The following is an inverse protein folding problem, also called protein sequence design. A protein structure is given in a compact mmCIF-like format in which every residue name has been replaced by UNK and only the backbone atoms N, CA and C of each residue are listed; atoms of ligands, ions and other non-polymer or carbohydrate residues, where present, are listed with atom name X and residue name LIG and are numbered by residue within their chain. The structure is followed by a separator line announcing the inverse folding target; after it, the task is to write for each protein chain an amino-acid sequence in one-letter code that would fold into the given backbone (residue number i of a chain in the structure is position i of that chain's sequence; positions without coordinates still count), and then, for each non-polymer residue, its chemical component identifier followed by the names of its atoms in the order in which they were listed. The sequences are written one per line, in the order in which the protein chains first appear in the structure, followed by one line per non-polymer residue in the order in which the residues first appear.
data_IF_514329592031
#
_entry.id   IF_514329592031
#
_cell.length_a   1.000
_cell.length_b   1.000
_cell.length_c   1.000
_cell.angle_alpha   90.00
_cell.angle_beta   90.00
_cell.angle_gamma   90.00
#
_symmetry.space_group_name_H-M   'P 1'
#
loop_
_entity.id
_entity.type
_entity.pdbx_description
1 polymer ?
#
# COMPACT_ATOMS: atom_id res chain seq x y z
N UNK A 1 -24.47 21.59 10.81
CA UNK A 1 -23.54 21.18 11.38
C UNK A 1 -23.65 20.38 13.10
N UNK A 2 -22.79 19.15 13.01
CA UNK A 2 -22.47 19.11 14.44
C UNK A 2 -21.60 19.82 14.82
N UNK A 3 -21.61 19.67 16.10
CA UNK A 3 -20.06 20.14 16.78
C UNK A 3 -18.91 18.98 16.77
N UNK A 4 -17.92 19.42 16.27
CA UNK A 4 -16.44 18.70 16.75
C UNK A 4 -16.22 17.73 17.66
N UNK A 5 -16.72 18.12 19.33
CA UNK A 5 -17.18 17.44 19.95
C UNK A 5 -18.38 16.25 19.78
N UNK A 6 -19.71 16.41 19.38
CA UNK A 6 -20.39 15.22 19.80
C UNK A 6 -20.15 14.70 18.02
N UNK A 7 -19.50 15.01 17.37
CA UNK A 7 -18.79 13.93 16.15
C UNK A 7 -17.52 13.31 16.96
N UNK A 8 -17.09 13.48 17.57
CA UNK A 8 -15.63 13.12 18.45
C UNK A 8 -16.32 11.62 19.20
N UNK A 9 -17.52 11.97 20.10
CA UNK A 9 -18.32 10.81 20.06
C UNK A 9 -18.99 9.78 19.82
N UNK A 10 -19.78 10.33 18.69
CA UNK A 10 -19.94 9.50 17.56
C UNK A 10 -18.73 8.73 17.26
N UNK A 11 -18.11 9.12 16.65
CA UNK A 11 -16.53 8.30 15.85
C UNK A 11 -16.05 7.23 17.66
N UNK A 12 -16.00 7.75 18.76
CA UNK A 12 -15.89 6.93 19.80
C UNK A 12 -16.69 5.65 19.58
N UNK A 13 -17.86 6.10 19.99
CA UNK A 13 -19.03 5.09 20.18
C UNK A 13 -19.07 4.61 18.64
N UNK A 14 -18.50 4.72 17.33
CA UNK A 14 -18.46 3.82 16.59
C UNK A 14 -17.59 2.91 16.39
N UNK A 15 -16.37 3.40 16.51
CA UNK A 15 -14.95 2.93 16.88
C UNK A 15 -15.37 1.34 17.68
N UNK A 16 -15.51 1.62 18.87
CA UNK A 16 -16.18 0.54 20.51
C UNK A 16 -17.38 -0.08 19.96
N UNK A 17 -17.91 -0.04 18.93
CA UNK A 17 -18.85 -1.00 18.42
C UNK A 17 -17.59 -2.36 17.49
N UNK A 18 -17.11 -1.62 16.68
CA UNK A 18 -16.49 -2.39 16.18
C UNK A 18 -15.73 -3.99 16.59
N UNK A 19 -15.38 -4.60 17.31
CA UNK A 19 -14.90 -5.39 18.77
C UNK A 19 -15.75 -6.09 18.79
N UNK A 20 -16.90 -5.16 19.08
CA UNK A 20 -18.45 -6.64 19.03
C UNK A 20 -19.11 -7.54 18.17
N UNK A 21 -18.91 -6.37 16.56
CA UNK A 21 -19.62 -6.59 15.40
C UNK A 21 -19.76 -7.98 14.44
N UNK A 22 -18.29 -8.37 14.35
CA UNK A 22 -17.68 -9.33 13.38
C UNK A 22 -18.67 -10.53 13.59
N UNK A 23 -19.06 -10.85 14.90
CA UNK A 23 -20.01 -12.46 15.23
C UNK A 23 -21.12 -12.23 14.66
N UNK A 24 -21.46 -11.24 15.32
CA UNK A 24 -23.37 -10.48 15.40
C UNK A 24 -23.94 -10.40 14.15
N UNK A 25 -22.83 -9.11 12.98
CA UNK A 25 -23.69 -9.35 11.93
C UNK A 25 -23.62 -10.44 11.01
N UNK A 26 -23.16 -11.44 11.46
CA UNK A 26 -24.01 -12.90 10.50
C UNK A 26 -25.58 -13.16 10.72
N UNK A 27 -25.98 -13.17 12.19
CA UNK A 27 -26.93 -13.56 12.85
C UNK A 27 -27.86 -12.43 12.78
N UNK A 28 -28.06 -11.00 12.41
CA UNK A 28 -29.07 -9.85 12.56
C UNK A 28 -29.69 -9.19 10.87
N UNK A 29 -30.67 -9.97 10.67
CA UNK A 29 -31.32 -9.85 9.85
C UNK A 29 -31.72 -8.51 9.07
N UNK A 30 -31.78 -7.15 10.21
CA UNK A 30 -32.14 -6.16 9.76
C UNK A 30 -30.29 -4.89 9.50
N UNK A 31 -29.79 -5.38 10.69
CA UNK A 31 -28.43 -5.00 10.13
C UNK A 31 -27.97 -5.60 8.81
N UNK A 32 -27.71 -6.51 8.37
CA UNK A 32 -27.41 -7.18 7.25
C UNK A 32 -28.28 -5.66 6.11
N UNK A 33 -29.83 -6.35 6.62
CA UNK A 33 -30.45 -5.22 5.38
C UNK A 33 -30.08 -3.63 5.21
N UNK A 34 -29.49 -3.22 5.92
CA UNK A 34 -28.94 -1.72 5.93
C UNK A 34 -27.61 -1.78 5.55
N UNK A 35 -26.72 -3.05 5.49
CA UNK A 35 -25.41 -2.93 5.43
C UNK A 35 -25.41 -3.08 3.29
N UNK A 36 -26.99 -4.13 3.25
CA UNK A 36 -27.00 -3.97 1.69
C UNK A 36 -27.52 -2.66 0.88
N UNK A 37 -28.29 -1.93 1.74
CA UNK A 37 -28.77 -0.60 0.84
C UNK A 37 -27.93 0.12 1.37
N UNK A 38 -26.57 0.00 1.74
CA UNK A 38 -25.79 0.96 2.15
C UNK A 38 -24.36 0.75 0.78
N UNK A 39 -24.10 -0.54 0.52
CA UNK A 39 -23.07 -1.11 -0.12
C UNK A 39 -24.02 -1.05 -1.71
N UNK A 40 -25.53 -0.77 -1.91
CA UNK A 40 -26.09 -0.68 -3.33
C UNK A 40 -25.53 1.00 -3.59
N UNK A 41 -24.99 1.72 -2.85
CA UNK A 41 -24.82 3.26 -2.68
C UNK A 41 -23.29 3.79 -2.86
N UNK A 42 -22.77 2.65 -3.09
CA UNK A 42 -21.34 2.52 -3.33
C UNK A 42 -20.32 2.31 -4.33
N UNK A 43 -19.23 2.88 -4.71
CA UNK A 43 -18.62 2.73 -5.73
C UNK A 43 -17.40 2.54 -5.22
N UNK A 44 -16.66 1.49 -5.52
CA UNK A 44 -14.68 1.46 -5.42
C UNK A 44 -14.37 1.34 -5.90
N UNK A 45 -13.55 2.66 -6.17
CA UNK A 45 -12.26 3.30 -7.13
C UNK A 45 -10.73 2.36 -6.44
N UNK A 46 -9.95 2.05 -7.42
CA UNK A 46 -8.67 1.93 -6.72
C UNK A 46 -7.50 2.31 -7.87
N UNK A 47 -6.89 3.26 -7.46
CA UNK A 47 -5.94 4.47 -8.42
C UNK A 47 -4.83 3.15 -8.80
N UNK A 48 -5.15 2.88 -10.10
CA UNK A 48 -4.00 1.76 -10.62
C UNK A 48 -3.23 2.53 -11.87
N UNK A 49 -3.11 4.17 -11.72
CA UNK A 49 -1.90 4.90 -13.17
C UNK A 49 -0.87 4.57 -12.50
N UNK A 50 0.09 3.66 -11.42
CA UNK A 50 1.22 3.55 -11.15
C UNK A 50 1.74 2.47 -11.96
N UNK A 51 3.08 2.79 -12.67
CA UNK A 51 3.79 1.50 -13.04
C UNK A 51 4.53 1.68 -12.23
N UNK A 52 5.67 -0.14 -12.39
CA UNK A 52 6.25 -0.47 -11.13
C UNK A 52 7.49 -0.33 -11.39
N UNK A 53 8.06 0.49 -11.95
CA UNK A 53 9.34 1.10 -12.04
C UNK A 53 10.03 1.18 -11.07
N UNK A 54 9.77 1.73 -9.85
CA UNK A 54 10.77 1.85 -8.48
C UNK A 54 10.82 0.53 -8.24
N UNK A 55 10.95 -0.54 -8.61
CA UNK A 55 10.78 -1.94 -8.42
C UNK A 55 11.29 -2.71 -10.10
N UNK A 56 11.95 -1.89 -11.31
CA UNK A 56 11.88 -2.28 -12.41
C UNK A 56 11.66 -2.77 -13.31
N UNK A 57 10.21 -3.09 -12.78
CA UNK A 57 8.95 -3.77 -14.00
C UNK A 57 8.54 -2.43 -14.92
N UNK A 58 8.26 -2.52 -16.07
CA UNK A 58 7.57 -1.49 -16.71
C UNK A 58 6.40 -1.80 -16.83
N UNK A 59 5.61 -2.12 -16.37
CA UNK A 59 3.61 -2.51 -16.50
C UNK A 59 3.24 -1.90 -15.55
N UNK A 60 1.83 -1.83 -15.30
CA UNK A 60 1.18 -1.58 -14.32
C UNK A 60 1.90 -1.96 -12.67
N UNK A 61 2.15 -1.73 -11.99
CA UNK A 61 2.74 -2.24 -10.75
C UNK A 61 1.50 -3.15 -10.15
N UNK A 62 0.10 -2.76 -10.00
CA UNK A 62 -1.03 -3.90 -9.78
C UNK A 62 -0.90 -5.57 -10.34
N UNK A 63 -0.07 -5.18 -11.54
CA UNK A 63 0.03 -6.55 -11.92
C UNK A 63 1.13 -7.58 -11.55
N UNK A 64 1.92 -6.43 -10.91
CA UNK A 64 3.19 -7.71 -10.34
C UNK A 64 2.69 -8.28 -9.67
N UNK A 65 3.23 -9.96 -9.29
CA UNK A 65 2.56 -10.99 -8.22
C UNK A 65 3.45 -10.44 -6.78
N UNK A 66 2.57 -11.06 -5.81
CA UNK A 66 2.45 -10.31 -4.63
C UNK A 66 2.47 -12.14 -3.75
N UNK A 67 1.62 -12.79 -3.78
CA UNK A 67 1.56 -14.28 -3.51
C UNK A 67 1.03 -15.13 -4.11
N UNK A 68 1.86 -16.50 -4.30
CA UNK A 68 1.34 -17.66 -4.52
C UNK A 68 0.55 -17.66 -6.17
N UNK A 69 1.06 -16.82 -6.83
CA UNK A 69 0.55 -16.60 -8.22
C UNK A 69 -0.42 -15.47 -8.42
N UNK A 70 -1.06 -14.69 -7.27
CA UNK A 70 -1.58 -13.20 -7.32
C UNK A 70 -1.03 -12.28 -7.43
N UNK A 71 -1.21 -11.67 -8.66
CA UNK A 71 -1.09 -10.08 -8.31
C UNK A 71 -1.95 -9.48 -7.50
N UNK A 72 -1.47 -7.71 -7.34
CA UNK A 72 -1.91 -7.01 -6.36
C UNK A 72 -3.85 -6.61 -7.16
N UNK A 73 -3.88 -6.83 -8.48
CA UNK A 73 -4.96 -7.08 -9.32
C UNK A 73 -5.79 -8.27 -9.12
N UNK A 74 -5.31 -9.23 -9.12
CA UNK A 74 -6.06 -10.31 -8.55
C UNK A 74 -7.02 -10.81 -7.20
N UNK A 75 -6.20 -10.28 -5.93
CA UNK A 75 -6.28 -10.07 -4.97
C UNK A 75 -7.17 -8.98 -4.68
N UNK A 76 -7.59 -7.66 -5.57
CA UNK A 76 -8.15 -6.46 -5.03
C UNK A 76 -9.43 -6.44 -5.94
N UNK A 77 -9.47 -7.99 -7.16
CA UNK A 77 -10.98 -7.88 -8.05
C UNK A 77 -11.30 -8.83 -7.19
N UNK A 78 -10.74 -9.73 -6.73
CA UNK A 78 -11.36 -11.14 -5.80
C UNK A 78 -11.67 -10.93 -4.43
N UNK A 79 -11.02 -10.07 -4.16
CA UNK A 79 -11.78 -9.53 -2.35
C UNK A 79 -12.87 -8.42 -3.03
N UNK A 80 -13.12 -8.35 -3.99
CA UNK A 80 -14.26 -7.23 -4.41
C UNK A 80 -15.80 -8.19 -4.85
N UNK A 81 -15.02 -8.88 -5.63
CA UNK A 81 -16.13 -9.78 -5.37
C UNK A 81 -16.52 -10.94 -4.91
N UNK A 82 -15.82 -11.12 -3.88
CA UNK A 82 -16.10 -11.98 -2.22
C UNK A 82 -17.02 -10.98 -1.54
N UNK A 83 -16.85 -9.69 -1.16
CA UNK A 83 -17.33 -8.81 -1.06
C UNK A 83 -19.07 -9.04 -1.16
N UNK A 84 -19.03 -8.59 -2.93
CA UNK A 84 -19.98 -8.66 -3.56
C UNK A 84 -21.31 -9.78 -3.30
N UNK A 85 -20.51 -11.07 -3.31
CA UNK A 85 -20.91 -12.55 -2.95
C UNK A 85 -21.71 -12.34 -1.64
N UNK A 86 -20.77 -11.53 -0.72
CA UNK A 86 -20.96 -12.29 0.68
C UNK A 86 -22.44 -11.08 1.60
N UNK A 87 -22.45 -10.12 0.60
CA UNK A 87 -23.56 -8.80 1.22
C UNK A 87 -24.65 -9.36 0.15
N UNK A 88 -24.81 -9.55 -1.05
CA UNK A 88 -25.71 -10.30 -2.21
C UNK A 88 -25.69 -8.61 -2.85
N UNK A 89 -24.65 -8.02 -3.11
CA UNK A 89 -24.54 -6.44 -3.52
C UNK A 89 -24.09 -6.43 -5.40
N UNK A 90 -24.24 -5.49 -5.94
CA UNK A 90 -23.32 -5.73 -7.43
C UNK A 90 -22.71 -4.03 -7.62
N UNK A 91 -22.10 -3.90 -6.16
CA UNK A 91 -21.16 -2.77 -5.63
C UNK A 91 -20.36 -2.83 -7.31
N UNK A 92 -19.90 -1.74 -8.19
CA UNK A 92 -19.46 -1.13 -9.36
C UNK A 92 -17.85 -0.96 -8.75
N UNK A 93 -17.25 -1.74 -8.82
CA UNK A 93 -15.23 -1.90 -8.85
C UNK A 93 -14.96 -0.86 -10.46
N UNK A 94 -14.57 0.33 -9.85
CA UNK A 94 -13.57 0.54 -10.79
C UNK A 94 -12.08 1.53 -10.56
N UNK A 95 -11.07 0.98 -12.02
CA UNK A 95 -9.74 1.39 -11.64
C UNK A 95 -9.34 2.86 -12.62
N UNK A 96 -9.06 3.56 -11.45
CA UNK A 96 -8.24 4.58 -12.35
C UNK A 96 -7.06 4.71 -12.84
N UNK A 97 -6.79 4.32 -14.43
CA UNK A 97 -5.54 3.97 -15.09
C UNK A 97 -5.14 5.25 -15.11
N UNK A 98 -4.02 5.29 -15.45
CA UNK A 98 -3.10 5.91 -16.57
C UNK A 98 -2.62 5.98 -17.91
N UNK A 99 -2.71 6.61 -18.90
CA UNK A 99 -2.07 6.70 -20.24
C UNK A 99 -0.90 5.48 -20.17
N UNK A 100 -0.62 5.06 -19.08
CA UNK A 100 1.03 4.31 -19.52
C UNK A 100 0.19 2.80 -18.60
N UNK A 101 -0.62 2.67 -18.20
CA UNK A 101 -1.15 1.90 -17.29
C UNK A 101 -2.67 0.89 -17.62
N UNK A 102 -3.40 1.82 -18.81
CA UNK A 102 -4.84 1.29 -19.40
C UNK A 102 -5.07 0.34 -19.90
N UNK A 103 -3.86 0.21 -21.29
CA UNK A 103 -3.90 -0.85 -22.09
C UNK A 103 -2.92 -2.39 -21.25
N UNK A 104 -2.28 -1.90 -21.16
CA UNK A 104 -1.58 -3.37 -19.83
C UNK A 104 -2.72 -3.64 -18.78
N UNK A 105 -3.33 -2.95 -18.59
CA UNK A 105 -4.57 -3.39 -17.49
C UNK A 105 -5.88 -4.36 -18.35
N UNK A 106 -6.16 -3.25 -19.28
CA UNK A 106 -7.51 -3.86 -20.32
C UNK A 106 -6.92 -5.52 -20.69
N UNK A 107 -5.92 -5.56 -21.31
CA UNK A 107 -5.37 -7.08 -21.60
C UNK A 107 -5.24 -7.81 -20.40
N UNK A 108 -4.94 -7.34 -19.41
CA UNK A 108 -5.26 -8.40 -18.22
C UNK A 108 -6.22 -8.62 -17.70
N UNK A 109 -7.24 -7.86 -17.77
CA UNK A 109 -8.65 -7.96 -16.61
C UNK A 109 -9.52 -8.90 -18.50
N UNK A 110 -8.99 -8.80 -19.44
CA UNK A 110 -9.52 -9.68 -20.75
C UNK A 110 -8.91 -10.79 -20.68
N UNK A 111 -8.12 -11.17 -20.12
CA UNK A 111 -7.36 -12.59 -19.64
C UNK A 111 -7.46 -13.03 -18.66
N UNK A 112 -8.01 -12.48 -17.98
CA UNK A 112 -8.84 -13.33 -16.89
C UNK A 112 -10.02 -13.38 -16.58
N UNK A 113 -10.62 -12.64 -17.69
CA UNK A 113 -11.97 -12.66 -17.72
C UNK A 113 -12.86 -11.78 -16.23
N UNK A 114 -12.17 -10.84 -16.51
CA UNK A 114 -13.02 -9.96 -15.00
C UNK A 114 -13.96 -9.04 -15.79
N UNK A 115 -14.52 -8.90 -16.46
CA UNK A 115 -15.73 -8.50 -17.19
C UNK A 115 -16.19 -7.36 -16.29
N UNK A 116 -16.68 -7.65 -14.94
CA UNK A 116 -17.46 -6.58 -14.06
C UNK A 116 -16.59 -5.24 -13.92
N UNK A 117 -15.43 -5.32 -13.90
CA UNK A 117 -14.31 -4.65 -13.58
C UNK A 117 -14.12 -3.06 -14.62
N UNK A 118 -14.97 -1.69 -14.26
CA UNK A 118 -14.67 -0.73 -15.26
C UNK A 118 -13.29 -0.24 -14.94
N UNK A 119 -12.76 0.41 -16.19
CA UNK A 119 -11.61 1.63 -16.13
C UNK A 119 -11.93 2.63 -16.83
N UNK A 120 -11.56 3.89 -16.23
CA UNK A 120 -11.19 5.25 -16.63
C UNK A 120 -9.47 5.45 -16.35
N UNK A 121 -9.63 7.04 -17.60
CA UNK A 121 -8.12 7.26 -17.65
C UNK A 121 -7.89 8.42 -17.07
N UNK A 122 -7.03 8.72 -16.27
CA UNK A 122 -6.76 10.35 -15.64
C UNK A 122 -5.76 10.77 -17.03
N UNK A 123 -6.15 12.30 -16.44
CA UNK A 123 -5.49 13.64 -17.27
C UNK A 123 -3.99 13.72 -17.31
N UNK A 124 -3.50 13.59 -18.40
CA UNK A 124 -2.15 13.34 -18.66
C UNK A 124 -1.81 15.63 -18.49
N UNK A 125 -0.77 15.62 -17.61
CA UNK A 125 0.09 16.84 -17.47
C UNK A 125 1.66 16.47 -18.06
N UNK A 126 2.23 17.64 -18.32
CA UNK A 126 3.87 17.48 -18.91
C UNK A 126 4.38 17.42 -17.80
N UNK A 127 5.70 16.86 -17.27
CA UNK A 127 6.97 17.13 -16.93
C UNK A 127 7.47 18.98 -17.21
N UNK A 128 7.92 19.61 -16.12
CA UNK A 128 8.55 20.75 -16.33
C UNK A 128 10.10 20.73 -15.75
N UNK A 129 11.39 20.93 -17.01
CA UNK A 129 12.01 20.72 -16.83
C UNK A 129 12.99 21.95 -15.33
N UNK A 130 13.71 21.52 -14.24
CA UNK A 130 13.89 22.21 -13.36
C UNK A 130 14.69 23.30 -13.37
N UNK A 131 14.84 23.85 -14.75
CA UNK A 131 16.19 24.81 -15.14
C UNK A 131 15.27 26.05 -15.61
N UNK A 132 14.07 25.28 -16.81
CA UNK A 132 13.82 25.82 -18.06
C UNK A 132 12.20 26.23 -17.66
N UNK A 133 12.14 25.34 -17.36
CA UNK A 133 10.34 25.15 -16.93
C UNK A 133 9.57 24.71 -17.96
N UNK A 134 10.35 24.80 -18.97
CA UNK A 134 9.55 23.68 -20.57
C UNK A 134 9.22 22.01 -20.20
N UNK A 135 8.03 22.06 -21.24
CA UNK A 135 7.83 20.49 -20.95
C UNK A 135 8.84 19.34 -21.02
N UNK A 136 8.97 18.51 -20.44
CA UNK A 136 10.04 17.02 -20.68
C UNK A 136 9.08 15.82 -20.95
N UNK A 137 9.59 14.95 -21.86
CA UNK A 137 9.04 13.65 -22.07
C UNK A 137 9.58 13.35 -20.66
N UNK A 138 9.43 12.39 -19.41
CA UNK A 138 9.21 11.14 -18.89
C UNK A 138 8.51 10.92 -17.97
N UNK A 139 8.04 10.00 -17.12
CA UNK A 139 6.94 8.99 -17.01
C UNK A 139 7.11 8.40 -15.06
N UNK A 140 5.93 8.08 -14.80
CA UNK A 140 5.83 7.31 -13.56
C UNK A 140 5.31 7.75 -12.40
N UNK A 141 4.75 6.84 -11.52
CA UNK A 141 4.23 6.38 -10.31
C UNK A 141 4.01 7.54 -8.96
N UNK A 142 3.10 7.19 -7.90
CA UNK A 142 1.96 6.37 -7.39
C UNK A 142 1.18 7.02 -6.04
N UNK A 143 0.71 6.65 -4.83
CA UNK A 143 -0.14 4.92 -4.76
C UNK A 143 -1.08 5.53 -4.19
N UNK A 144 -1.89 4.35 -3.19
CA UNK A 144 -3.57 4.16 -2.65
C UNK A 144 -3.57 3.54 -1.11
N UNK A 145 -4.62 2.35 -0.75
CA UNK A 145 -6.09 3.45 -0.43
C UNK A 145 -6.70 2.06 -0.15
N UNK A 146 -7.36 1.90 0.89
CA UNK A 146 -8.49 0.61 1.67
C UNK A 146 -8.83 1.22 3.11
N UNK A 147 -10.32 1.34 3.11
CA UNK A 147 -11.32 0.33 4.16
C UNK A 147 -12.73 0.07 4.14
N UNK A 148 -14.17 0.17 4.81
CA UNK A 148 -15.43 -0.31 4.63
C UNK A 148 -16.02 0.68 5.57
N UNK A 149 -16.10 0.74 6.61
CA UNK A 149 -16.64 0.54 7.66
C UNK A 149 -17.36 2.36 7.77
N UNK A 150 -16.14 2.95 7.04
CA UNK A 150 -16.73 4.78 7.35
C UNK A 150 -17.95 5.01 6.31
N UNK A 151 -18.44 4.83 5.66
CA UNK A 151 -19.67 4.68 4.73
C UNK A 151 -20.72 4.76 5.61
N UNK A 152 -21.37 4.06 6.76
CA UNK A 152 -22.23 3.89 7.42
C UNK A 152 -21.86 5.50 8.36
N UNK A 153 -20.85 5.75 8.69
CA UNK A 153 -20.10 7.10 9.41
C UNK A 153 -20.97 8.18 8.47
N UNK A 154 -20.09 8.41 7.22
CA UNK A 154 -19.99 9.57 6.39
C UNK A 154 -21.85 9.87 5.98
N UNK A 155 -22.76 8.56 6.08
CA UNK A 155 -24.29 8.59 5.97
C UNK A 155 -24.49 8.94 7.43
N UNK A 156 -24.48 8.89 8.40
CA UNK A 156 -25.03 8.98 9.66
C UNK A 156 -24.77 10.56 10.23
N UNK A 157 -23.57 10.65 9.90
CA UNK A 157 -23.17 12.15 10.41
C UNK A 157 -23.16 13.37 9.42
N UNK A 158 -23.83 12.86 7.80
CA UNK A 158 -23.91 13.85 6.95
C UNK A 158 -22.15 14.43 6.65
N UNK A 159 -20.88 13.60 6.10
CA UNK A 159 -19.88 13.79 6.17
C UNK A 159 -19.53 13.86 4.65
N UNK A 160 -19.22 14.60 3.82
CA UNK A 160 -18.43 14.86 2.76
C UNK A 160 -17.28 14.26 2.14
N UNK A 161 -16.75 14.13 3.25
CA UNK A 161 -15.34 13.72 2.82
C UNK A 161 -14.29 13.39 3.97
N UNK A 162 -13.84 12.02 4.35
CA UNK A 162 -13.25 10.96 5.16
C UNK A 162 -11.92 10.74 4.66
N UNK A 163 -10.59 11.28 5.58
CA UNK A 163 -9.23 10.46 4.87
C UNK A 163 -9.02 9.84 6.68
N UNK A 164 -8.68 8.37 6.44
CA UNK A 164 -8.26 7.61 7.06
C UNK A 164 -6.75 7.89 7.37
N UNK A 165 -6.04 7.71 9.00
CA UNK A 165 -4.66 7.89 9.05
C UNK A 165 -4.36 7.12 10.08
N UNK A 166 -3.49 6.05 10.12
CA UNK A 166 -2.75 5.24 11.17
C UNK A 166 -1.75 5.45 11.89
N UNK A 167 -1.22 5.25 13.28
CA UNK A 167 -0.31 5.63 13.73
C UNK A 167 1.10 5.67 12.99
N UNK A 168 1.70 6.86 13.29
CA UNK A 168 2.91 6.90 12.54
C UNK A 168 3.94 6.01 12.70
N UNK A 169 4.41 4.98 12.56
CA UNK A 169 5.79 3.83 12.76
C UNK A 169 6.94 4.74 11.98
N UNK A 170 8.08 3.91 12.36
CA UNK A 170 9.24 4.15 11.75
C UNK A 170 9.82 4.43 10.58
N UNK A 171 9.02 3.52 9.94
CA UNK A 171 8.90 3.13 8.11
C UNK A 171 7.89 3.88 7.55
N UNK A 172 7.47 5.04 8.53
CA UNK A 172 6.41 6.00 7.55
C UNK A 172 6.70 7.21 7.31
N UNK A 173 8.14 6.96 6.86
CA UNK A 173 8.93 8.35 5.91
C UNK A 173 8.30 9.33 5.11
N UNK A 174 7.67 8.34 4.08
CA UNK A 174 7.08 9.17 3.04
C UNK A 174 5.80 8.81 2.74
N UNK A 175 4.99 9.86 2.87
CA UNK A 175 3.72 10.39 2.84
C UNK A 175 3.19 11.76 4.05
N UNK A 176 1.95 11.92 3.58
CA UNK A 176 1.27 12.90 4.46
C UNK A 176 1.31 12.49 5.82
N UNK A 177 0.48 13.82 6.28
CA UNK A 177 -0.03 13.94 7.68
C UNK A 177 -0.95 14.92 7.79
N UNK A 178 -1.86 14.66 8.43
CA UNK A 178 -3.11 15.78 8.66
C UNK A 178 -2.53 17.00 9.46
N UNK A 179 -2.85 18.42 9.25
CA UNK A 179 -2.43 19.76 10.17
C UNK A 179 -3.55 20.40 9.69
N UNK A 180 -3.66 21.36 11.21
CA UNK A 180 -5.15 22.29 11.58
C UNK A 180 -3.94 23.68 11.59
N UNK A 181 -4.53 24.69 9.79
CA UNK A 181 -3.71 25.34 9.85
C UNK A 181 -5.32 26.59 9.58
N UNK A 182 -5.27 27.83 10.76
CA UNK A 182 -6.46 28.76 10.56
C UNK A 182 -7.75 28.08 10.85
N UNK A 183 -7.60 27.26 11.37
CA UNK A 183 -8.64 25.92 12.02
C UNK A 183 -9.23 25.65 10.53
N UNK A 184 -8.33 25.48 9.49
CA UNK A 184 -8.76 24.29 8.23
C UNK A 184 -7.83 23.19 8.99
N UNK A 185 -8.44 21.97 8.27
CA UNK A 185 -7.84 20.81 7.99
C UNK A 185 -6.60 21.08 6.79
N UNK A 186 -5.49 20.81 6.72
CA UNK A 186 -4.78 20.65 5.62
C UNK A 186 -4.00 19.25 5.43
N UNK A 187 -3.64 18.78 4.78
CA UNK A 187 -2.87 17.45 4.28
C UNK A 187 -1.65 17.96 4.17
N UNK A 188 -0.38 18.05 4.57
CA UNK A 188 1.23 18.05 4.49
C UNK A 188 1.80 17.29 4.06
N UNK A 189 2.13 17.26 2.56
CA UNK A 189 3.20 15.91 2.64
C UNK A 189 4.36 16.21 2.44
N UNK A 190 5.40 15.28 2.35
CA UNK A 190 6.91 15.56 2.43
C UNK A 190 7.42 16.61 1.80
N UNK A 191 7.37 16.98 0.03
CA UNK A 191 7.81 17.84 -0.72
C UNK A 191 7.04 19.28 -0.10
N UNK A 192 6.08 19.38 0.53
CA UNK A 192 5.80 20.96 0.92
C UNK A 192 6.71 21.45 1.89
N UNK A 193 7.55 20.59 2.66
CA UNK A 193 8.57 20.47 4.16
C UNK A 193 9.55 21.03 3.98
N UNK A 194 10.32 22.62 4.11
CA UNK A 194 11.10 22.93 4.43
C UNK A 194 12.89 22.10 4.98
N UNK A 195 13.89 21.99 4.01
CA UNK A 195 14.95 20.61 4.17
C UNK A 195 15.14 21.06 6.06
N UNK A 196 14.79 22.01 6.19
CA UNK A 196 15.40 22.62 7.76
C UNK A 196 14.41 21.82 8.92
N UNK A 197 13.37 21.25 8.54
CA UNK A 197 12.04 20.72 9.39
C UNK A 197 11.82 19.53 8.90
N UNK A 198 12.35 19.35 7.82
CA UNK A 198 12.14 17.62 8.02
C UNK A 198 12.95 16.40 9.36
N UNK A 199 13.45 16.46 10.19
CA UNK A 199 13.54 16.08 10.86
C UNK A 199 12.36 15.93 12.00
N UNK A 200 11.47 16.96 12.39
CA UNK A 200 10.36 16.99 12.92
C UNK A 200 9.79 16.50 12.73
N UNK A 201 9.34 16.63 10.77
CA UNK A 201 8.15 16.09 9.82
C UNK A 201 8.68 14.37 10.31
N UNK A 202 9.75 13.95 9.87
CA UNK A 202 9.93 12.11 10.17
C UNK A 202 9.95 11.54 11.60
N UNK A 203 9.61 12.57 12.56
CA UNK A 203 9.93 12.49 14.20
C UNK A 203 8.45 12.42 14.72
N UNK A 204 8.26 10.58 14.51
CA UNK A 204 7.11 10.18 15.45
C UNK A 204 6.56 10.99 16.55
N UNK A 205 7.54 11.92 17.34
CA UNK A 205 7.24 12.50 18.72
C UNK A 205 6.58 13.58 18.11
N UNK A 206 6.31 14.07 16.81
CA UNK A 206 6.05 15.78 16.60
C UNK A 206 4.55 15.23 15.95
N UNK A 207 4.69 14.36 14.91
CA UNK A 207 3.50 14.16 14.17
C UNK A 207 3.11 12.14 14.21
N UNK A 208 1.94 12.15 14.91
CA UNK A 208 1.47 11.00 15.36
C UNK A 208 0.50 10.48 14.27
N UNK A 209 0.39 10.80 13.84
CA UNK A 209 -0.66 10.40 12.30
C UNK A 209 0.15 10.29 11.17
N UNK A 210 -0.31 9.43 10.16
CA UNK A 210 -0.15 9.30 8.90
C UNK A 210 -1.21 8.80 8.13
N UNK A 211 -1.23 9.87 7.43
CA UNK A 211 -1.93 9.15 6.10
C UNK A 211 -1.83 8.23 5.18
N UNK A 212 -2.81 7.01 5.69
CA UNK A 212 -3.04 5.67 4.48
C UNK A 212 -2.98 6.02 3.00
N UNK A 213 -3.45 7.39 3.05
CA UNK A 213 -4.16 7.80 1.88
C UNK A 213 -5.60 6.48 1.41
N UNK A 214 -6.38 6.33 2.72
CA UNK A 214 -7.31 5.78 2.51
C UNK A 214 -8.62 7.49 2.23
N UNK A 215 -9.64 7.05 1.08
CA UNK A 215 -10.53 8.65 0.84
C UNK A 215 -11.59 7.53 0.60
N UNK A 216 -12.93 8.66 1.53
CA UNK A 216 -13.97 8.49 1.39
C UNK A 216 -14.60 9.79 0.61
N UNK A 217 -15.72 9.91 -0.38
CA UNK A 217 -15.98 11.22 -0.66
C UNK A 217 -17.61 11.00 -1.30
N UNK A 218 -18.25 11.74 -0.71
CA UNK A 218 -19.44 12.29 -1.49
C UNK A 218 -19.40 12.41 -2.76
N UNK A 219 -19.62 11.66 -3.97
CA UNK A 219 -19.98 11.89 -4.92
C UNK A 219 -20.88 13.42 -5.40
N UNK A 220 -21.96 13.39 -4.75
CA UNK A 220 -22.39 14.81 -4.84
C UNK A 220 -22.12 16.09 -4.34
N UNK A 221 -21.44 16.10 -3.32
CA UNK A 221 -20.26 17.21 -2.94
C UNK A 221 -19.46 17.48 -3.74
N UNK A 222 -18.50 16.01 -4.41
CA UNK A 222 -17.56 16.42 -5.39
C UNK A 222 -18.41 17.00 -6.81
N UNK A 223 -19.51 16.54 -6.93
CA UNK A 223 -20.19 17.37 -8.46
C UNK A 223 -20.53 18.60 -7.99
N UNK A 224 -20.92 19.07 -6.97
CA UNK A 224 -21.56 20.35 -6.42
C UNK A 224 -20.61 21.25 -6.87
N UNK A 225 -18.99 20.78 -5.93
CA UNK A 225 -17.73 21.58 -5.23
C UNK A 225 -15.89 21.56 -6.47
N UNK A 226 -16.39 20.79 -7.64
CA UNK A 226 -15.80 20.37 -8.52
C UNK A 226 -15.45 21.65 -9.67
N UNK A 227 -16.11 22.96 -9.55
CA UNK A 227 -15.90 24.00 -9.95
C UNK A 227 -15.37 25.21 -9.61
N UNK A 228 -15.11 25.00 -8.09
CA UNK A 228 -14.53 25.62 -6.63
C UNK A 228 -13.26 24.61 -6.01
N UNK A 229 -13.14 23.76 -6.22
CA UNK A 229 -11.85 22.72 -5.81
C UNK A 229 -10.51 23.41 -5.94
N UNK A 230 -9.59 24.00 -4.88
CA UNK A 230 -8.13 24.29 -4.76
C UNK A 230 -7.75 22.94 -4.37
N UNK A 231 -6.46 22.55 -4.88
CA UNK A 231 -5.25 22.28 -4.44
C UNK A 231 -3.81 22.48 -4.41
N UNK A 232 -2.89 22.38 -3.63
CA UNK A 232 -1.70 22.85 -3.45
C UNK A 232 -1.11 22.15 -4.88
N UNK A 233 0.02 22.59 -5.46
CA UNK A 233 1.24 22.04 -6.40
C UNK A 233 1.93 21.55 -5.46
N UNK A 234 1.91 19.97 -5.17
CA UNK A 234 2.99 19.30 -4.69
C UNK A 234 4.56 19.36 -6.08
N UNK A 235 5.49 20.10 -5.87
CA UNK A 235 6.65 19.70 -6.80
C UNK A 235 7.57 18.24 -6.38
N UNK A 236 7.19 17.37 -6.36
CA UNK A 236 7.91 16.11 -6.23
C UNK A 236 8.94 15.76 -6.69
N UNK A 237 10.17 16.21 -6.37
CA UNK A 237 11.45 15.50 -7.04
C UNK A 237 11.89 14.14 -6.20
N UNK A 238 12.25 13.30 -7.66
CA UNK A 238 12.08 11.87 -7.31
C UNK A 238 13.52 11.09 -7.38
N UNK A 239 13.37 10.21 -6.37
CA UNK A 239 14.83 9.15 -6.72
C UNK A 239 14.39 7.59 -6.04
N UNK A 240 14.63 6.52 -6.71
CA UNK A 240 14.39 5.28 -6.33
C UNK A 240 14.50 4.46 -4.99
N UNK A 241 13.57 3.79 -4.61
CA UNK A 241 13.70 2.43 -4.04
C UNK A 241 12.96 1.52 -3.44
N UNK A 242 12.48 0.44 -2.78
CA UNK A 242 11.72 -0.34 -3.17
C UNK A 242 10.65 -0.75 -1.41
N UNK A 243 9.95 -1.88 -1.77
CA UNK A 243 9.78 -1.77 -0.22
C UNK A 243 8.78 -3.70 -0.56
N UNK A 244 9.26 -4.62 -1.75
CA UNK A 244 8.45 -5.85 -1.98
C UNK A 244 8.42 -6.97 -1.14
N UNK A 245 9.58 -6.93 -0.61
CA UNK A 245 9.55 -8.53 0.31
C UNK A 245 9.09 -8.68 1.64
N UNK A 246 8.39 -7.24 2.26
CA UNK A 246 8.29 -7.80 3.30
C UNK A 246 6.36 -8.50 3.07
N UNK A 247 5.75 -8.55 1.96
CA UNK A 247 5.10 -8.58 1.58
C UNK A 247 5.16 -9.76 1.38
N UNK A 248 5.90 -10.59 0.64
CA UNK A 248 6.14 -11.63 0.39
C UNK A 248 7.29 -13.36 1.13
N UNK A 249 7.28 -12.34 2.52
CA UNK A 249 7.50 -12.92 3.45
C UNK A 249 6.38 -13.83 4.58
N UNK A 250 7.40 -14.91 5.19
CA UNK A 250 6.48 -15.41 5.93
C UNK A 250 5.62 -14.06 7.44
N UNK A 251 5.62 -13.25 7.09
CA UNK A 251 5.46 -11.84 7.89
C UNK A 251 3.70 -11.97 7.60
N UNK A 252 3.45 -12.01 5.87
CA UNK A 252 2.32 -11.76 5.81
C UNK A 252 1.70 -13.41 5.82
N UNK A 253 0.17 -13.52 5.50
CA UNK A 253 -0.62 -14.79 5.61
C UNK A 253 -1.67 -14.03 4.13
N UNK A 254 -2.10 -15.06 3.15
CA UNK A 254 -3.16 -14.52 2.47
C UNK A 254 -4.48 -15.45 2.77
N UNK A 255 -5.51 -14.93 3.60
CA UNK A 255 -6.94 -15.69 3.94
C UNK A 255 -7.17 -16.43 2.67
N UNK A 256 -7.56 -17.36 2.48
CA UNK A 256 -8.44 -17.76 1.14
C UNK A 256 -9.79 -17.63 1.19
N UNK A 257 -10.28 -17.05 1.70
CA UNK A 257 -11.76 -17.34 2.21
C UNK A 257 -12.16 -15.51 1.71
N UNK A 258 -11.09 -14.72 2.45
CA UNK A 258 -11.48 -13.22 1.42
C UNK A 258 -10.31 -12.43 0.95
N UNK A 259 -9.10 -13.65 0.03
CA UNK A 259 -8.05 -12.86 -0.43
C UNK A 259 -7.58 -11.46 0.30
N UNK A 260 -7.74 -11.23 1.28
CA UNK A 260 -6.77 -10.46 2.36
C UNK A 260 -5.41 -10.69 2.77
N UNK A 261 -4.23 -9.87 2.12
CA UNK A 261 -2.83 -10.47 3.16
C UNK A 261 -2.81 -9.39 4.55
N UNK A 262 -3.02 -10.36 5.19
CA UNK A 262 -2.58 -10.47 7.02
C UNK A 262 -1.47 -10.16 7.40
N UNK A 263 -1.27 -9.44 8.11
CA UNK A 263 0.00 -9.14 8.61
C UNK A 263 -0.01 -10.28 10.46
N UNK A 264 1.23 -11.24 10.12
CA UNK A 264 0.86 -12.44 11.34
C UNK A 264 1.41 -11.87 12.53
N UNK A 265 1.07 -11.52 13.20
CA UNK A 265 1.33 -10.59 14.34
C UNK A 265 1.74 -11.81 15.83
N UNK A 266 1.73 -13.19 15.18
CA UNK A 266 2.72 -13.96 16.07
C UNK A 266 4.33 -13.70 15.95
N UNK A 267 4.02 -13.57 14.17
CA UNK A 267 5.69 -13.53 13.80
C UNK A 267 6.47 -12.13 14.43
N UNK A 268 5.28 -10.82 14.45
CA UNK A 268 6.23 -9.98 15.23
C UNK A 268 5.17 -8.73 14.60
N UNK A 269 6.23 -7.86 13.89
CA UNK A 269 6.29 -6.38 13.58
C UNK A 269 6.66 -6.97 12.12
N UNK A 270 6.48 -5.59 10.92
CA UNK A 270 7.25 -5.71 9.75
C UNK A 270 8.57 -4.98 10.14
N UNK A 271 9.81 -5.68 9.60
CA UNK A 271 11.50 -5.45 9.68
C UNK A 271 11.11 -4.22 8.83
N UNK A 272 12.43 -3.70 10.00
CA UNK A 272 13.13 -2.36 8.25
C UNK A 272 13.80 -3.37 7.44
N UNK A 273 13.64 -3.67 6.30
CA UNK A 273 13.99 -4.21 5.44
C UNK A 273 15.02 -3.19 4.49
N UNK A 274 16.20 -3.66 4.51
CA UNK A 274 17.32 -2.67 3.93
C UNK A 274 17.78 -3.51 2.52
N UNK A 275 18.13 -3.63 1.21
CA UNK A 275 18.68 -4.03 0.48
C UNK A 275 20.01 -3.13 -0.50
N UNK A 276 21.08 -3.85 -0.61
CA UNK A 276 21.64 -2.90 -1.57
C UNK A 276 21.30 -2.10 -2.48
N UNK A 277 21.25 -0.89 -2.96
CA UNK A 277 20.51 -0.50 -4.03
C UNK A 277 21.45 -0.79 -5.74
N UNK A 278 23.02 -1.49 -5.52
CA UNK A 278 23.55 -0.86 -6.59
C UNK A 278 23.38 -2.37 -6.98
N UNK A 279 22.89 -3.33 -6.32
CA UNK A 279 22.72 -4.90 -7.18
C UNK A 279 20.88 -4.98 -6.60
N UNK A 280 20.13 -5.00 -6.17
CA UNK A 280 18.52 -5.10 -6.29
C UNK A 280 17.66 -3.88 -6.79
N UNK A 281 18.17 -3.56 -7.47
CA UNK A 281 17.67 -2.44 -8.87
C UNK A 281 16.09 -2.90 -9.14
N UNK A 282 15.64 -4.36 -9.03
CA UNK A 282 14.68 -4.42 -10.31
C UNK A 282 13.82 -5.79 -9.21
N UNK A 283 12.27 -5.55 -9.38
CA UNK A 283 12.23 -6.94 -9.17
C UNK A 283 12.99 -8.26 -9.58
N UNK A 284 13.29 -8.00 -10.70
CA UNK A 284 14.31 -9.46 -11.76
C UNK A 284 15.43 -9.75 -10.82
N UNK A 285 16.06 -8.41 -10.31
CA UNK A 285 17.15 -8.81 -9.59
C UNK A 285 17.67 -9.41 -8.23
N UNK A 286 15.96 -9.23 -7.48
CA UNK A 286 15.02 -9.11 -5.98
C UNK A 286 14.90 -10.86 -6.17
N UNK A 287 14.08 -11.44 -7.66
CA UNK A 287 13.64 -12.83 -7.88
C UNK A 287 14.20 -13.49 -7.79
N UNK A 288 15.70 -13.30 -8.55
CA UNK A 288 16.81 -14.23 -9.01
C UNK A 288 17.51 -14.46 -7.37
N UNK A 289 17.57 -13.48 -6.60
CA UNK A 289 18.00 -13.59 -5.53
C UNK A 289 17.44 -14.06 -3.89
N UNK A 290 15.46 -14.09 -3.99
CA UNK A 290 14.84 -14.96 -2.96
C UNK A 290 14.14 -15.26 -3.97
N UNK A 291 14.36 -16.65 -4.58
CA UNK A 291 13.82 -18.08 -5.10
C UNK A 291 12.38 -18.44 -4.20
N UNK A 292 12.71 -18.38 -2.57
CA UNK A 292 11.87 -18.82 -1.88
C UNK A 292 11.51 -18.01 -0.68
N UNK A 293 10.80 -17.88 -0.06
CA UNK A 293 9.90 -16.88 0.67
C UNK A 293 10.76 -16.93 1.95
N UNK A 294 11.42 -15.87 2.84
CA UNK A 294 12.11 -15.97 3.95
C UNK A 294 11.24 -16.18 4.97
N UNK A 295 11.58 -16.86 6.35
CA UNK A 295 11.00 -17.03 7.38
C UNK A 295 11.75 -15.78 8.71
N UNK A 296 10.55 -14.79 8.59
CA UNK A 296 11.18 -13.65 9.10
C UNK A 296 10.67 -13.56 10.68
N UNK A 297 10.73 -14.68 11.76
CA UNK A 297 10.03 -14.72 12.94
C UNK A 297 10.96 -14.30 13.57
N UNK A 298 10.12 -12.87 13.98
CA UNK A 298 10.40 -11.71 15.42
C UNK A 298 11.74 -11.45 14.91
N UNK A 299 11.79 -11.10 13.53
CA UNK A 299 13.07 -9.87 13.08
C UNK A 299 12.83 -8.60 12.97
N UNK A 300 13.38 -8.01 13.74
CA UNK A 300 13.34 -6.33 13.92
C UNK A 300 13.97 -5.63 12.67
N UNK A 301 15.15 -6.03 12.32
CA UNK A 301 15.91 -5.60 10.54
C UNK A 301 16.82 -6.56 9.50
N UNK A 302 16.83 -6.15 8.57
CA UNK A 302 17.14 -7.00 7.79
C UNK A 302 17.61 -6.55 6.52
N UNK A 303 19.40 -6.54 6.73
CA UNK A 303 20.38 -5.48 5.96
C UNK A 303 21.06 -6.92 5.22
N UNK A 304 20.94 -6.25 3.54
CA UNK A 304 21.69 -7.17 2.79
C UNK A 304 22.58 -6.26 1.66
N UNK A 305 23.61 -6.52 1.72
CA UNK A 305 24.93 -5.74 1.14
C UNK A 305 26.02 -6.57 0.38
N UNK A 306 26.19 -5.82 -0.95
CA UNK A 306 26.66 -6.92 -1.78
C UNK A 306 25.49 -7.60 -2.61
N UNK A 307 26.56 -8.56 -3.84
CA UNK A 307 25.43 -9.77 -4.34
C UNK A 307 25.15 -10.95 -3.57
N UNK A 308 24.21 -10.92 -3.11
CA UNK A 308 23.81 -12.78 -1.87
C UNK A 308 22.29 -12.88 -2.56
N UNK A 309 22.66 -14.52 -2.82
CA UNK A 309 21.51 -14.84 -2.90
C UNK A 309 20.62 -16.18 -2.25
N UNK A 310 19.72 -16.42 -1.39
CA UNK A 310 19.09 -17.18 -0.03
C UNK A 310 18.27 -18.14 -0.89
N UNK A 311 18.86 -19.51 -0.20
CA UNK A 311 18.45 -20.77 0.00
C UNK A 311 16.91 -20.86 0.27
N UNK A 312 16.99 -22.21 0.15
CA UNK A 312 14.88 -22.18 1.08
C UNK A 312 15.37 -22.47 2.72
N UNK A 313 14.34 -22.35 2.99
CA UNK A 313 13.66 -22.43 4.48
C UNK A 313 14.63 -21.51 5.03
N UNK A 314 14.97 -20.43 4.54
CA UNK A 314 16.25 -19.52 5.63
C UNK A 314 15.17 -18.94 6.68
N UNK A 315 15.94 -18.98 8.00
CA UNK A 315 14.85 -18.60 9.52
C UNK A 315 16.02 -16.95 9.49
N UNK A 316 14.96 -16.16 9.79
CA UNK A 316 15.87 -15.00 10.26
C UNK A 316 15.09 -14.54 11.43
N UNK A 317 15.95 -14.26 13.28
CA UNK A 317 15.31 -13.44 14.00
C UNK A 317 16.26 -12.24 14.55
N UNK A 318 15.36 -11.59 15.06
CA UNK A 318 15.95 -10.13 15.59
C UNK A 318 16.56 -9.34 14.63
N UNK A 319 17.92 -9.01 15.00
CA UNK A 319 18.93 -7.72 14.15
C UNK A 319 19.46 -8.95 13.14
N UNK A 320 19.42 -8.90 11.60
CA UNK A 320 20.33 -9.46 10.94
C UNK A 320 20.77 -8.69 9.77
N UNK A 321 21.90 -9.01 9.66
CA UNK A 321 22.72 -8.27 8.56
C UNK A 321 23.70 -9.61 7.64
N UNK A 322 23.53 -9.41 6.40
CA UNK A 322 24.36 -10.66 5.00
C UNK A 322 25.28 -9.67 4.44
N UNK A 323 26.18 -10.03 4.36
CA UNK A 323 27.16 -9.67 3.60
C UNK A 323 27.82 -9.87 2.40
N UNK A 324 27.83 -9.76 1.21
CA UNK A 324 28.61 -10.30 0.49
C UNK A 324 30.56 -9.41 0.54
N UNK A 325 31.17 -10.38 0.35
CA UNK A 325 32.65 -9.31 0.62
C UNK A 325 33.58 -9.74 -0.49
N UNK A 326 32.93 -10.33 -1.90
CA UNK A 326 33.49 -11.17 -3.01
C UNK A 326 32.49 -10.06 -4.08
N UNK A 327 32.89 -10.09 -5.55
CA UNK A 327 32.73 -9.20 -6.61
C UNK A 327 31.69 -9.98 -7.22
N UNK A 328 31.86 -12.19 -7.14
CA UNK A 328 31.06 -12.81 -7.86
C UNK A 328 29.81 -12.68 -6.51
N UNK A 329 28.78 -13.30 -6.95
CA UNK A 329 27.59 -13.44 -6.31
C UNK A 329 28.06 -14.76 -5.20
N UNK A 330 27.39 -14.65 -3.61
CA UNK A 330 27.17 -15.24 -2.76
C UNK A 330 26.54 -15.69 -1.78
N UNK A 331 26.48 -16.48 -1.66
CA UNK A 331 24.85 -17.04 -1.06
C UNK A 331 24.58 -17.71 0.24
N UNK A 332 23.36 -17.60 0.55
CA UNK A 332 23.31 -18.46 1.89
C UNK A 332 22.40 -19.97 1.92
N UNK A 333 23.22 -20.69 2.56
CA UNK A 333 22.69 -21.84 2.18
C UNK A 333 21.35 -22.29 2.62
N UNK A 334 20.41 -23.64 2.57
CA UNK A 334 19.29 -24.23 2.58
C UNK A 334 19.09 -24.68 3.48
N UNK A 335 18.18 -24.12 4.55
CA UNK A 335 17.95 -24.19 5.80
C UNK A 335 18.76 -23.52 6.94
N UNK A 336 19.73 -22.21 6.47
CA UNK A 336 20.35 -21.73 7.49
C UNK A 336 19.39 -20.87 8.30
N UNK A 337 19.63 -21.02 9.77
CA UNK A 337 18.59 -19.83 10.87
C UNK A 337 20.27 -18.81 11.04
N UNK A 338 19.63 -17.38 10.89
CA UNK A 338 20.59 -16.32 11.35
C UNK A 338 19.64 -15.38 12.41
N UNK A 339 20.41 -15.64 13.52
CA UNK A 339 19.94 -14.57 14.82
C UNK A 339 20.65 -13.23 15.50
N UNK A 340 20.79 -12.23 15.00
CA UNK A 340 21.09 -11.06 16.22
C UNK A 340 22.31 -10.89 15.71
N UNK A 341 22.97 -11.40 14.24
CA UNK A 341 24.28 -11.43 13.78
C UNK A 341 24.83 -10.49 12.63
N UNK A 342 25.94 -10.59 12.03
CA UNK A 342 26.23 -10.42 10.96
C UNK A 342 26.84 -11.50 9.77
N UNK A 343 26.08 -12.11 9.34
CA UNK A 343 26.48 -13.38 8.34
C UNK A 343 27.20 -12.98 7.00
N UNK A 344 28.85 -13.45 7.01
CA UNK A 344 28.78 -13.14 5.77
C UNK A 344 28.79 -14.63 5.08
N UNK A 345 28.39 -14.23 3.59
CA UNK A 345 27.87 -14.96 2.61
C UNK A 345 29.11 -15.51 1.74
N UNK A 346 29.23 -17.04 1.48
CA UNK A 346 30.45 -17.24 0.85
C UNK A 346 30.14 -17.41 -0.79
N UNK A 347 30.86 -17.59 -1.49
CA UNK A 347 31.01 -18.28 -2.77
C UNK A 347 29.91 -19.40 -3.54
N UNK A 348 29.66 -19.06 -4.17
CA UNK A 348 28.43 -20.23 -4.75
C UNK A 348 29.40 -21.34 -5.14
N UNK A 349 29.88 -22.19 -4.75
CA UNK A 349 30.28 -23.41 -5.37
C UNK A 349 29.61 -24.38 -5.95
N UNK A 350 29.81 -24.37 -7.36
CA UNK A 350 28.46 -25.47 -7.56
C UNK A 350 29.42 -26.93 -7.67
N UNK A 351 28.54 -27.53 -6.46
CA UNK A 351 29.09 -28.98 -6.81
C UNK A 351 28.43 -29.40 -7.95
N UNK A 352 29.33 -30.33 -8.79
CA UNK A 352 28.94 -30.95 -10.09
C UNK A 352 28.42 -32.03 -10.06
#
# INVERSE_FOLDING_TARGET
MLSKQKLKENLINFFSRQEELSEKARSDADIFCGLTNILNKLAVIKLNGGLGTTMGCTKAKSLIEVREGYSFMDLAVLEHQKMCETFGVDTPLYLMNSFYTDDDTKAYLAEKGYNKVKTFVQSKCPRLDAGTNLPIEDDTQQWGDDAFQIVQLMIDQNVDYVMECTQKTHVDVKGGTLIEINNQMMHLEMPQVPPENLPDFCSTKVFKIFNTNNIWVNLNAVKKLLPDIKSEIIVNKKNVRGHLLSLRSSLCDLDRETFKIHHNHEMGVPPVISLDASIYTSVDEVDKRFPHSLIMKHCTEFNVVGDVHFGKNIQLTGKVTVESKSEKPATVPDNTVLKDENFIAKMFEKSE
#
